data_IF_256120944419
#
_entry.id   IF_256120944419
#
_cell.length_a   1.000
_cell.length_b   1.000
_cell.length_c   1.000
_cell.angle_alpha   90.00
_cell.angle_beta   90.00
_cell.angle_gamma   90.00
#
_symmetry.space_group_name_H-M   'P 1'
#
loop_
_entity.id
_entity.type
_entity.pdbx_description
1 polymer ?
#
# COMPACT_ATOMS: atom_id res chain seq x y z
N UNK A 1 4.90 10.02 -5.86
CA UNK A 1 3.55 9.07 -5.25
C UNK A 1 2.36 8.50 -6.54
N UNK A 2 2.51 7.48 -6.21
CA UNK A 2 1.04 6.82 -6.87
C UNK A 2 0.25 6.22 -5.80
N UNK A 3 -0.76 7.27 -5.82
CA UNK A 3 -1.79 7.29 -5.05
C UNK A 3 -3.20 6.13 -5.12
N UNK A 4 -3.80 5.50 -5.09
CA UNK A 4 -4.94 4.43 -5.46
C UNK A 4 -6.22 5.72 -6.15
N UNK A 5 -6.56 6.53 -4.93
CA UNK A 5 -7.59 7.11 -5.37
C UNK A 5 -7.06 8.04 -6.69
N UNK A 6 -6.09 8.60 -6.71
CA UNK A 6 -5.85 9.40 -7.81
C UNK A 6 -5.60 8.29 -9.22
N UNK A 7 -5.25 7.05 -9.01
CA UNK A 7 -5.14 6.65 -10.12
C UNK A 7 -6.37 5.80 -10.83
N UNK A 8 -6.91 5.60 -10.24
CA UNK A 8 -8.43 5.35 -10.43
C UNK A 8 -9.22 6.38 -10.90
N UNK A 9 -8.93 7.29 -11.18
CA UNK A 9 -9.72 8.48 -11.97
C UNK A 9 -8.81 8.49 -13.38
N UNK A 10 -7.87 8.14 -13.28
CA UNK A 10 -7.41 7.98 -14.84
C UNK A 10 -6.87 6.19 -15.02
N UNK A 11 -5.68 5.91 -14.88
CA UNK A 11 -4.97 4.42 -15.45
C UNK A 11 -5.96 3.62 -15.38
N UNK A 12 -6.76 3.43 -14.08
CA UNK A 12 -7.18 2.16 -13.95
C UNK A 12 -8.89 2.43 -13.48
N UNK A 13 -9.59 3.37 -14.33
CA UNK A 13 -10.48 3.75 -14.11
C UNK A 13 -11.39 3.03 -14.24
N UNK A 14 -11.35 1.94 -15.43
CA UNK A 14 -11.99 0.86 -16.07
C UNK A 14 -12.09 -0.55 -14.96
N UNK A 15 -11.26 -0.06 -13.24
CA UNK A 15 -11.54 -1.29 -12.71
C UNK A 15 -12.14 -1.15 -11.48
N UNK A 16 -13.21 -1.74 -10.84
CA UNK A 16 -13.80 -1.79 -9.70
C UNK A 16 -13.18 -2.68 -8.72
N UNK A 17 -13.71 -3.59 -7.48
CA UNK A 17 -13.20 -3.87 -6.28
C UNK A 17 -13.55 -5.31 -6.25
N UNK A 18 -13.40 -5.79 -6.93
CA UNK A 18 -14.01 -7.40 -7.33
C UNK A 18 -12.28 -7.73 -7.23
N UNK A 19 -12.13 -9.14 -6.97
CA UNK A 19 -10.65 -9.79 -6.29
C UNK A 19 -10.01 -9.04 -7.79
N UNK A 20 -10.36 -9.77 -8.98
CA UNK A 20 -9.62 -9.47 -10.10
C UNK A 20 -9.05 -8.14 -10.49
N UNK A 21 -10.05 -7.38 -10.28
CA UNK A 21 -9.92 -5.76 -10.49
C UNK A 21 -8.98 -5.50 -9.11
N UNK A 22 -8.81 -5.81 -8.66
CA UNK A 22 -7.88 -5.59 -7.18
C UNK A 22 -6.04 -5.81 -7.85
N UNK A 23 -6.01 -7.35 -8.23
CA UNK A 23 -5.37 -8.03 -8.80
C UNK A 23 -4.58 -7.13 -10.00
N UNK A 24 -5.07 -7.18 -10.97
CA UNK A 24 -5.04 -6.10 -12.18
C UNK A 24 -4.67 -4.61 -11.66
N UNK A 25 -5.33 -4.06 -10.61
CA UNK A 25 -5.05 -3.06 -10.17
C UNK A 25 -3.73 -2.55 -9.86
N UNK A 26 -2.96 -3.90 -9.08
CA UNK A 26 -1.95 -3.78 -8.62
C UNK A 26 -0.80 -4.45 -9.25
N UNK A 27 -1.31 -5.18 -10.51
CA UNK A 27 -0.49 -5.77 -11.79
C UNK A 27 0.32 -4.51 -11.95
N UNK A 28 -0.81 -3.42 -12.37
CA UNK A 28 -0.49 -2.14 -13.63
C UNK A 28 0.22 -1.04 -12.53
N UNK A 29 0.04 -1.11 -11.38
CA UNK A 29 0.74 -0.25 -10.32
C UNK A 29 2.34 -1.07 -10.21
N UNK A 30 2.11 -1.89 -10.41
CA UNK A 30 3.56 -2.94 -10.18
C UNK A 30 4.51 -2.14 -11.32
N UNK A 31 4.04 -2.39 -12.83
CA UNK A 31 4.83 -2.13 -14.15
C UNK A 31 5.07 -0.72 -14.02
N UNK A 32 4.30 -0.09 -13.54
CA UNK A 32 4.21 1.46 -13.13
C UNK A 32 5.67 2.29 -12.45
N UNK A 33 5.62 0.99 -11.53
CA UNK A 33 6.42 1.70 -10.78
C UNK A 33 7.86 1.24 -10.69
N UNK A 34 7.93 0.03 -11.79
CA UNK A 34 8.96 -0.75 -12.57
C UNK A 34 10.13 0.11 -13.86
N UNK A 35 8.68 0.87 -14.14
CA UNK A 35 9.96 1.68 -15.40
C UNK A 35 9.95 3.17 -14.69
N UNK A 36 9.24 3.52 -13.38
CA UNK A 36 10.16 4.64 -12.61
C UNK A 36 11.76 4.50 -12.27
N UNK A 37 11.22 3.01 -11.73
CA UNK A 37 12.55 2.68 -10.69
C UNK A 37 13.60 2.20 -11.94
N UNK A 38 13.27 1.80 -12.69
CA UNK A 38 14.15 1.66 -14.02
C UNK A 38 14.70 3.23 -14.29
N UNK A 39 14.18 3.77 -14.32
CA UNK A 39 14.03 5.95 -14.70
C UNK A 39 14.92 6.25 -13.94
N UNK A 40 15.61 5.26 -12.37
CA UNK A 40 16.25 5.93 -11.50
C UNK A 40 15.04 6.97 -10.66
N UNK A 41 14.33 6.51 -10.64
CA UNK A 41 13.02 7.79 -9.54
C UNK A 41 12.65 6.58 -8.80
N UNK A 42 12.34 6.86 -7.82
CA UNK A 42 12.03 6.69 -6.34
C UNK A 42 10.40 6.73 -6.61
N UNK A 43 9.96 5.19 -6.57
CA UNK A 43 8.76 5.43 -6.44
C UNK A 43 7.71 5.01 -5.68
N UNK A 44 7.04 5.99 -5.01
CA UNK A 44 6.29 5.24 -3.73
C UNK A 44 4.91 5.16 -4.34
N UNK A 45 4.09 4.22 -4.16
CA UNK A 45 2.99 3.39 -4.36
C UNK A 45 2.27 3.23 -3.27
N UNK A 46 0.93 3.93 -3.17
CA UNK A 46 0.04 3.73 -1.52
C UNK A 46 -1.40 3.24 -1.86
N UNK A 47 -1.26 1.84 -1.48
CA UNK A 47 -2.53 0.75 -1.78
C UNK A 47 -2.67 -0.03 -0.94
N UNK A 48 -4.00 -0.29 -0.53
CA UNK A 48 -4.25 -1.65 0.23
C UNK A 48 -3.47 -2.99 0.16
N UNK A 49 -3.43 -3.18 -1.44
CA UNK A 49 -2.92 -4.40 -1.54
C UNK A 49 -3.56 -5.35 -1.06
N UNK A 50 -4.14 -6.01 -0.84
CA UNK A 50 -4.74 -7.14 0.46
C UNK A 50 -4.58 -8.14 0.24
N UNK A 51 -4.08 -8.62 -0.91
CA UNK A 51 -3.47 -9.85 -1.27
C UNK A 51 -1.76 -10.52 -1.24
N UNK A 52 -1.31 -11.18 -0.81
CA UNK A 52 0.22 -11.87 -0.62
C UNK A 52 0.37 -11.82 -2.28
N UNK A 53 -0.18 -12.36 -2.72
CA UNK A 53 -0.24 -13.10 -4.36
C UNK A 53 0.13 -11.68 -5.27
N UNK A 54 -0.22 -10.68 -4.87
CA UNK A 54 -0.48 -9.68 -5.84
C UNK A 54 0.95 -9.06 -5.19
N UNK A 55 1.54 -8.74 -4.31
CA UNK A 55 2.09 -7.75 -3.71
C UNK A 55 3.58 -8.50 -4.39
N UNK A 56 3.92 -9.88 -4.10
CA UNK A 56 4.85 -11.08 -3.74
C UNK A 56 5.28 -10.63 -5.88
N UNK A 57 3.88 -10.57 -6.76
CA UNK A 57 3.82 -10.57 -8.55
C UNK A 57 4.73 -8.81 -8.58
N UNK A 58 3.93 -8.20 -7.89
CA UNK A 58 4.67 -6.63 -8.03
C UNK A 58 6.41 -6.79 -7.44
N UNK A 59 6.40 -7.61 -6.73
CA UNK A 59 8.23 -7.46 -5.89
C UNK A 59 8.42 -8.27 -6.88
N UNK A 60 8.53 -9.24 -7.54
CA UNK A 60 9.24 -10.11 -8.85
C UNK A 60 9.79 -9.31 -9.83
N UNK A 61 9.29 -7.91 -9.93
CA UNK A 61 9.29 -7.02 -11.52
C UNK A 61 10.69 -6.27 -10.94
N UNK A 62 10.89 -6.36 -9.79
CA UNK A 62 12.34 -5.73 -9.39
C UNK A 62 13.45 -6.46 -9.16
N UNK A 63 14.65 -6.01 -8.83
CA UNK A 63 15.93 -7.02 -8.10
C UNK A 63 15.67 -6.90 -7.21
N UNK A 64 16.75 -7.87 -6.44
CA UNK A 64 17.09 -7.65 -5.28
C UNK A 64 17.49 -6.37 -4.46
N UNK A 65 16.32 -5.81 -3.39
CA UNK A 65 16.79 -4.54 -2.76
C UNK A 65 16.03 -3.29 -3.23
N UNK A 66 15.20 -3.38 -4.90
CA UNK A 66 14.50 -2.48 -5.30
C UNK A 66 13.28 -2.24 -4.76
N UNK A 67 12.58 -3.05 -4.29
CA UNK A 67 11.17 -3.23 -3.80
C UNK A 67 11.23 -3.08 -2.29
N UNK A 68 10.40 -2.20 -2.04
CA UNK A 68 10.22 -2.20 -0.11
C UNK A 68 9.34 -2.31 0.44
N UNK A 69 8.71 -3.32 0.82
CA UNK A 69 7.65 -3.09 1.11
C UNK A 69 7.20 -2.61 2.58
N UNK A 70 6.29 -1.74 2.54
CA UNK A 70 6.11 -1.38 4.34
C UNK A 70 5.06 -0.80 4.53
N UNK A 71 4.66 -1.96 5.61
CA UNK A 71 3.69 -2.77 6.09
C UNK A 71 2.75 -1.66 7.20
N UNK A 72 2.23 -0.56 7.27
CA UNK A 72 1.35 0.40 7.68
C UNK A 72 0.51 -0.45 8.43
N UNK A 73 0.28 -1.22 9.25
CA UNK A 73 -0.01 -1.33 10.45
C UNK A 73 -0.99 -0.38 11.21
N UNK A 74 -2.69 -0.96 11.56
CA UNK A 74 -3.49 -0.86 12.35
C UNK A 74 -4.50 -1.52 13.09
N UNK A 75 -4.75 -2.04 14.24
CA UNK A 75 -6.12 -2.49 14.57
C UNK A 75 -7.50 -2.05 13.61
N UNK A 76 -8.21 -2.64 13.65
CA UNK A 76 -9.47 -2.53 12.72
C UNK A 76 -10.39 -1.47 14.18
N UNK A 77 -10.44 -1.54 15.14
CA UNK A 77 -11.17 -1.13 15.92
C UNK A 77 -10.27 0.63 16.27
N UNK A 78 -9.25 0.54 15.93
CA UNK A 78 -8.62 2.14 15.81
C UNK A 78 -8.74 2.84 14.70
N UNK A 79 -8.31 1.81 13.28
CA UNK A 79 -8.84 2.33 12.12
C UNK A 79 -10.71 2.95 12.06
N UNK A 80 -11.55 2.36 12.30
CA UNK A 80 -12.93 2.77 12.39
C UNK A 80 -13.00 3.50 13.41
N UNK A 81 -12.60 3.73 14.44
CA UNK A 81 -12.68 5.17 14.96
C UNK A 81 -12.00 6.49 14.36
N UNK A 82 -10.80 6.51 13.71
CA UNK A 82 -10.40 7.61 12.55
C UNK A 82 -11.33 7.51 11.71
N UNK A 83 -11.58 6.60 10.89
CA UNK A 83 -12.71 6.76 9.55
C UNK A 83 -12.94 8.12 8.99
N UNK A 84 -11.79 8.57 8.27
CA UNK A 84 -11.39 10.20 7.66
C UNK A 84 -12.86 10.35 6.86
N UNK A 85 -12.94 9.32 6.25
CA UNK A 85 -13.81 9.48 4.79
C UNK A 85 -15.36 8.74 5.37
N UNK A 86 -15.50 8.19 6.20
CA UNK A 86 -16.95 7.58 6.73
C UNK A 86 -17.16 5.79 5.76
N UNK A 87 -16.13 5.92 5.43
CA UNK A 87 -15.78 4.32 4.61
C UNK A 87 -16.66 2.98 5.54
N UNK A 88 -15.84 3.23 6.43
CA UNK A 88 -16.02 2.05 7.83
C UNK A 88 -17.38 1.95 8.29
N UNK A 89 -17.88 3.17 8.33
CA UNK A 89 -19.47 3.41 8.59
C UNK A 89 -20.07 3.23 7.91
N UNK A 90 -19.93 3.00 6.60
CA UNK A 90 -20.66 2.68 5.34
C UNK A 90 -20.92 1.17 5.18
N UNK A 91 -19.18 0.62 5.12
CA UNK A 91 -19.17 -0.84 5.13
C UNK A 91 -19.83 -1.96 5.77
N UNK A 92 -20.14 -1.19 7.33
CA UNK A 92 -20.66 -1.82 8.50
C UNK A 92 -22.74 -1.84 8.12
N UNK A 93 -22.93 -0.80 7.44
CA UNK A 93 -24.13 -0.94 7.07
C UNK A 93 -24.39 -1.39 5.84
N UNK A 94 -23.56 -2.46 5.34
CA UNK A 94 -23.52 -2.82 3.95
C UNK A 94 -24.01 -2.30 3.07
N UNK A 95 -23.71 -1.04 2.80
CA UNK A 95 -23.92 -0.30 1.74
C UNK A 95 -22.64 -0.18 0.88
N UNK A 96 -21.31 -0.19 1.33
CA UNK A 96 -20.16 -0.93 0.62
C UNK A 96 -20.07 -2.30 0.67
N UNK A 97 -20.15 -2.96 -0.26
CA UNK A 97 -19.80 -4.55 -0.88
C UNK A 97 -17.91 -5.09 -0.44
N UNK A 98 -17.31 -6.34 -0.35
CA UNK A 98 -15.95 -6.39 -0.50
C UNK A 98 -15.31 -5.32 0.25
N UNK A 99 -15.40 -4.63 1.42
CA UNK A 99 -14.53 -3.58 2.10
C UNK A 99 -13.49 -4.25 2.80
N UNK A 100 -12.44 -4.13 2.66
CA UNK A 100 -11.14 -5.02 2.81
C UNK A 100 -11.30 -4.82 4.92
N UNK A 101 -10.93 -5.92 5.35
CA UNK A 101 -10.97 -5.70 7.00
C UNK A 101 -12.28 -5.75 7.58
N UNK A 102 -13.59 -5.78 6.86
CA UNK A 102 -14.72 -5.85 7.56
C UNK A 102 -15.28 -7.01 5.78
N UNK A 103 -16.08 -6.91 5.11
CA UNK A 103 -16.19 -8.17 4.38
C UNK A 103 -15.71 -8.89 3.15
N UNK A 104 -14.46 -8.55 3.28
CA UNK A 104 -12.83 -8.39 2.60
C UNK A 104 -12.08 -9.04 3.05
N UNK A 105 -10.95 -10.07 2.75
CA UNK A 105 -9.50 -10.19 3.36
C UNK A 105 -8.88 -9.30 3.22
N UNK A 106 -7.40 -8.97 4.40
CA UNK A 106 -6.57 -8.48 4.26
C UNK A 106 -5.41 -9.51 4.59
N UNK A 107 -4.54 -9.48 4.02
CA UNK A 107 -3.56 -10.66 3.95
C UNK A 107 -2.03 -10.36 4.38
N UNK A 108 -2.02 -10.09 5.50
CA UNK A 108 -0.93 -9.52 6.53
C UNK A 108 0.73 -9.94 5.53
N UNK A 109 1.46 -8.82 5.53
CA UNK A 109 2.86 -9.66 5.10
C UNK A 109 3.44 -10.24 5.77
N UNK A 110 4.36 -11.27 5.41
CA UNK A 110 4.80 -12.38 6.24
C UNK A 110 6.52 -11.93 6.13
N UNK A 111 7.30 -10.73 5.58
CA UNK A 111 8.44 -10.33 5.87
C UNK A 111 8.04 -9.34 4.79
N UNK A 112 7.74 -8.16 5.50
CA UNK A 112 7.55 -6.32 5.11
C UNK A 112 8.89 -6.13 5.48
N UNK A 113 9.90 -5.43 4.51
CA UNK A 113 11.02 -4.99 5.07
C UNK A 113 10.79 -3.62 6.07
N UNK A 114 9.68 -3.08 6.12
CA UNK A 114 9.42 -2.16 7.23
C UNK A 114 7.87 -2.22 7.92
N UNK A 115 7.73 -2.49 9.16
CA UNK A 115 6.39 -2.41 9.83
C UNK A 115 6.24 -0.97 10.47
N UNK A 116 5.14 -0.57 10.60
CA UNK A 116 4.95 0.44 11.13
C UNK A 116 3.50 0.55 11.90
N UNK A 117 3.54 0.39 12.89
CA UNK A 117 1.90 0.27 13.93
C UNK A 117 1.57 1.83 13.68
N UNK A 118 0.90 2.32 13.24
CA UNK A 118 0.22 3.87 13.24
C UNK A 118 -0.99 3.92 14.79
N UNK A 119 -1.10 2.49 15.38
CA UNK A 119 -1.72 2.59 16.83
C UNK A 119 -0.61 3.43 17.77
N UNK A 120 0.59 3.42 17.69
CA UNK A 120 1.75 3.53 18.69
C UNK A 120 2.75 4.42 18.25
N UNK A 121 2.86 4.72 16.77
CA UNK A 121 3.57 5.95 16.37
C UNK A 121 2.83 6.71 15.22
N UNK A 122 3.37 8.12 15.90
CA UNK A 122 3.00 9.32 15.17
C UNK A 122 3.01 9.60 13.94
N UNK A 123 2.75 10.50 13.15
CA UNK A 123 2.95 10.67 11.42
C UNK A 123 4.52 11.04 11.91
N UNK A 124 4.87 11.73 12.52
CA UNK A 124 6.38 12.38 12.45
C UNK A 124 7.18 11.17 12.66
N UNK A 125 7.09 9.94 13.53
CA UNK A 125 7.86 8.94 13.62
C UNK A 125 7.75 7.88 13.07
N UNK A 126 6.16 7.98 11.81
CA UNK A 126 6.13 7.09 11.00
C UNK A 126 7.49 7.80 10.22
N UNK A 127 7.33 8.26 9.61
CA UNK A 127 8.39 9.20 8.47
C UNK A 127 9.72 9.19 8.93
N UNK A 128 10.11 9.33 10.40
CA UNK A 128 11.44 8.89 10.45
C UNK A 128 11.77 7.96 10.22
N UNK A 129 10.75 7.10 10.84
CA UNK A 129 11.32 5.38 10.40
C UNK A 129 11.97 5.07 8.96
N UNK A 130 10.65 5.25 8.11
CA UNK A 130 11.07 5.53 6.78
C UNK A 130 12.48 6.23 6.12
N UNK A 131 12.34 6.80 5.95
CA UNK A 131 13.76 8.12 5.74
C UNK A 131 15.01 7.37 6.53
N UNK A 132 14.74 7.03 7.67
CA UNK A 132 16.00 6.39 8.79
C UNK A 132 16.67 4.99 7.95
N UNK A 133 15.89 4.66 7.26
CA UNK A 133 16.00 2.60 6.65
C UNK A 133 16.07 3.39 5.35
N UNK A 134 16.02 4.26 4.64
CA UNK A 134 16.06 4.63 3.31
C UNK A 134 17.51 5.24 3.30
N UNK A 135 17.87 5.74 4.07
CA UNK A 135 19.66 6.25 4.52
C UNK A 135 20.18 5.51 5.03
N UNK A 136 19.58 4.28 5.43
CA UNK A 136 20.88 2.61 6.12
C UNK A 136 21.24 2.07 4.86
N UNK A 137 20.20 2.25 3.91
CA UNK A 137 20.01 1.41 2.77
C UNK A 137 20.88 1.71 1.98
N UNK A 138 21.56 3.08 2.16
CA UNK A 138 21.76 4.32 1.02
C UNK A 138 21.19 4.46 -0.25
N UNK A 139 19.76 4.37 0.06
CA UNK A 139 19.03 4.92 -1.39
C UNK A 139 18.66 6.19 -1.29
N UNK A 140 19.09 6.91 -0.33
CA UNK A 140 18.74 8.46 -0.16
C UNK A 140 20.15 9.05 0.37
N UNK A 141 20.73 10.12 0.18
CA UNK A 141 21.61 10.36 0.89
C UNK A 141 21.37 10.61 2.51
N UNK A 142 22.66 10.32 3.52
CA UNK A 142 22.39 10.64 4.35
C UNK A 142 23.53 12.28 4.84
N UNK A 143 22.51 13.20 4.89
CA UNK A 143 22.30 14.58 4.83
C UNK A 143 22.83 15.12 6.86
#
# INVERSE_FOLDING_TARGET
>A
VLDGDNIRHGLNKNLGFSPEDREENIRRIGEVAKLFADAGIIAMTAFISPYRADRDKARALHKDGEFIEVYVKVPIDVAEQRDPKGLYKKARAGEIKEFTGISAPYEEPLKAELVIDTSELNLQQSKELVISYLKEKQIIAKV
#
